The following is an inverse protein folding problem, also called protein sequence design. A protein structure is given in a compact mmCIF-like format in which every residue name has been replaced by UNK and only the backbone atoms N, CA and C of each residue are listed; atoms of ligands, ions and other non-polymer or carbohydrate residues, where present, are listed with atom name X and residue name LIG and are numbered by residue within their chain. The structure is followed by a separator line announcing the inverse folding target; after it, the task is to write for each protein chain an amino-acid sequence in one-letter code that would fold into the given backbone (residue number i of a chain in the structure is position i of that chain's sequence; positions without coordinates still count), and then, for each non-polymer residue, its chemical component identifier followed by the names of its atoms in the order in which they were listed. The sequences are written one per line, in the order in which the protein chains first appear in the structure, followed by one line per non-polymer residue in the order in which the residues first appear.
data_IF_206427334452
#
_entry.id   IF_206427334452
#
_cell.length_a   1.000
_cell.length_b   1.000
_cell.length_c   1.000
_cell.angle_alpha   90.00
_cell.angle_beta   90.00
_cell.angle_gamma   90.00
#
_symmetry.space_group_name_H-M   'P 1'
#
loop_
_entity.id
_entity.type
_entity.pdbx_description
1 polymer ?
#
# COMPACT_ATOMS: atom_id res chain seq x y z
N UNK A 1 13.48 -6.22 23.56
CA UNK A 1 14.93 -5.79 22.70
C UNK A 1 13.74 -5.35 21.88
N UNK A 2 13.28 -3.96 21.60
CA UNK A 2 12.30 -3.88 20.40
C UNK A 2 13.15 -3.52 19.03
N UNK A 3 12.41 -4.21 18.13
CA UNK A 3 13.48 -4.27 16.74
C UNK A 3 12.50 -3.06 16.06
N UNK A 4 12.97 -2.07 16.43
CA UNK A 4 12.73 -0.88 15.42
C UNK A 4 13.30 -1.13 14.12
N UNK A 5 12.01 -1.91 13.07
CA UNK A 5 12.62 -1.77 11.80
C UNK A 5 12.58 -0.40 10.94
N UNK A 6 13.56 -0.20 10.86
CA UNK A 6 14.15 1.12 9.67
C UNK A 6 13.24 1.88 8.71
N UNK A 7 12.44 0.92 8.04
CA UNK A 7 11.74 0.52 6.92
C UNK A 7 10.51 1.36 7.32
N UNK A 8 9.89 1.08 8.47
CA UNK A 8 8.91 1.82 8.56
C UNK A 8 8.46 2.97 9.05
N UNK A 9 7.29 3.70 7.93
CA UNK A 9 7.86 5.09 8.49
C UNK A 9 6.57 5.86 9.87
N UNK A 10 6.58 6.73 9.66
CA UNK A 10 6.16 7.37 11.18
C UNK A 10 4.50 6.74 11.29
N UNK A 11 3.74 6.85 10.48
CA UNK A 11 2.56 6.12 10.60
C UNK A 11 2.96 4.98 10.68
N UNK A 12 3.36 4.16 10.32
CA UNK A 12 3.13 2.81 10.34
C UNK A 12 3.83 2.18 11.54
N UNK A 13 4.86 3.01 12.67
CA UNK A 13 4.98 2.53 13.78
C UNK A 13 4.33 3.36 15.15
N UNK A 14 3.12 4.09 14.54
CA UNK A 14 2.11 5.14 14.86
C UNK A 14 0.84 3.36 14.99
N UNK A 15 0.41 2.62 13.86
CA UNK A 15 -0.15 2.05 14.01
C UNK A 15 0.16 0.66 14.44
N UNK A 16 1.64 0.65 14.54
CA UNK A 16 1.98 -0.69 15.00
C UNK A 16 1.93 -0.91 16.83
N UNK A 17 2.05 0.80 17.72
CA UNK A 17 2.04 0.97 18.76
C UNK A 17 0.45 1.04 19.09
N UNK A 18 -0.90 1.44 18.33
CA UNK A 18 -2.12 1.49 18.58
C UNK A 18 -2.74 -0.16 18.38
N UNK A 19 -1.78 -1.03 17.46
CA UNK A 19 -2.47 -2.82 17.48
C UNK A 19 -1.64 -3.13 18.98
N UNK A 20 -0.96 -2.60 19.20
CA UNK A 20 -0.19 -3.49 20.62
C UNK A 20 -0.97 -2.86 21.89
N UNK A 21 -1.47 -1.30 22.16
CA UNK A 21 -2.24 -0.69 23.20
C UNK A 21 -3.28 -1.51 23.00
N UNK A 22 -3.98 -1.85 21.98
CA UNK A 22 -5.70 -2.07 21.47
C UNK A 22 -5.48 -3.98 21.85
N UNK A 23 -4.53 -4.23 22.68
CA UNK A 23 -4.08 -5.65 22.95
C UNK A 23 -4.25 -6.87 22.07
N UNK A 24 -3.91 -6.55 20.61
CA UNK A 24 -3.35 -7.53 19.79
C UNK A 24 -1.98 -7.83 19.89
N UNK A 25 -1.89 -9.09 19.58
CA UNK A 25 -0.28 -9.28 19.77
C UNK A 25 1.15 -9.08 19.02
N UNK A 26 2.38 -8.57 19.93
CA UNK A 26 3.51 -8.21 18.95
C UNK A 26 3.57 -8.76 17.25
N UNK A 27 3.29 -10.17 17.34
CA UNK A 27 3.65 -10.86 15.99
C UNK A 27 2.63 -10.37 15.35
N UNK A 28 1.34 -10.28 15.43
CA UNK A 28 0.10 -9.44 14.70
C UNK A 28 0.47 -8.26 14.26
N UNK A 29 0.40 -7.20 15.20
CA UNK A 29 0.79 -5.93 15.13
C UNK A 29 2.33 -5.76 13.68
N UNK A 30 3.47 -6.78 14.38
CA UNK A 30 4.24 -6.69 13.62
C UNK A 30 4.33 -7.10 11.88
N UNK A 31 3.11 -8.12 11.69
CA UNK A 31 2.88 -8.30 10.36
C UNK A 31 2.02 -7.54 9.38
N UNK A 32 1.46 -6.54 9.95
CA UNK A 32 0.29 -6.00 9.43
C UNK A 32 1.14 -4.65 9.04
N UNK A 33 2.07 -4.10 10.22
CA UNK A 33 2.80 -3.00 10.15
C UNK A 33 3.95 -3.08 9.00
N UNK A 34 4.64 -4.31 9.06
CA UNK A 34 5.57 -4.58 7.72
C UNK A 34 5.02 -4.75 6.36
N UNK A 35 3.97 -4.92 6.27
CA UNK A 35 3.20 -4.87 5.04
C UNK A 35 2.23 -3.57 4.67
N UNK A 36 2.29 -2.93 5.34
CA UNK A 36 1.62 -1.35 5.51
C UNK A 36 2.95 0.08 5.96
N UNK A 37 3.75 -0.31 5.52
CA UNK A 37 4.76 0.53 5.77
C UNK A 37 5.59 2.03 5.87
N UNK A 38 4.83 2.24 4.84
CA UNK A 38 4.23 3.50 4.28
C UNK A 38 3.17 4.43 4.86
N UNK A 39 3.45 5.70 4.99
CA UNK A 39 2.52 6.43 5.80
C UNK A 39 1.32 6.30 4.92
N UNK A 40 1.27 6.45 3.58
CA UNK A 40 -0.14 5.92 2.67
C UNK A 40 -1.33 5.30 3.36
N UNK A 41 -0.53 3.56 3.39
CA UNK A 41 -1.38 2.44 3.46
C UNK A 41 -1.35 2.32 4.94
N UNK A 42 -0.49 2.89 6.37
CA UNK A 42 -0.18 2.80 7.44
C UNK A 42 -1.93 4.32 7.86
N UNK A 43 -1.64 5.21 6.92
CA UNK A 43 -3.23 6.27 7.33
C UNK A 43 -4.26 5.39 7.03
N UNK A 44 -4.26 4.78 6.02
CA UNK A 44 -5.58 4.38 5.77
C UNK A 44 -5.75 3.04 6.90
N UNK A 45 -5.02 2.15 7.06
CA UNK A 45 -5.54 1.22 8.30
C UNK A 45 -6.08 1.83 9.69
N UNK A 46 -5.40 3.24 10.21
CA UNK A 46 -5.51 3.58 11.36
C UNK A 46 -6.84 4.55 11.22
N UNK A 47 -7.09 5.29 9.88
CA UNK A 47 -8.53 5.82 9.72
C UNK A 47 -9.18 4.81 9.67
N UNK A 48 -9.38 3.34 9.07
CA UNK A 48 -10.22 2.51 9.20
C UNK A 48 -10.56 2.02 10.73
N UNK A 49 -9.71 1.55 11.31
CA UNK A 49 -9.56 1.35 12.53
C UNK A 49 -10.13 2.75 14.18
N UNK A 50 -9.86 3.47 13.83
CA UNK A 50 -11.09 5.04 14.21
C UNK A 50 -11.95 4.64 14.10
N UNK A 51 -12.49 3.94 13.64
CA UNK A 51 -14.39 3.97 13.70
C UNK A 51 -14.76 2.64 14.55
N UNK A 52 -13.86 2.08 15.19
CA UNK A 52 -14.35 0.94 15.65
C UNK A 52 -13.40 0.79 17.12
N UNK A 53 -13.98 0.34 18.24
CA UNK A 53 -13.79 -0.07 19.85
C UNK A 53 -12.76 -0.97 19.61
N UNK A 54 -12.93 -2.03 19.34
CA UNK A 54 -12.17 -3.77 18.90
C UNK A 54 -12.48 -4.17 17.82
N UNK A 55 -11.36 -4.82 17.17
CA UNK A 55 -12.10 -5.50 15.74
C UNK A 55 -11.12 -7.08 15.91
N UNK A 56 -11.65 -8.19 15.30
CA UNK A 56 -11.61 -9.39 14.99
C UNK A 56 -10.03 -9.06 14.48
N UNK A 57 -9.07 -9.99 14.76
CA UNK A 57 -7.76 -10.07 13.94
C UNK A 57 -7.93 -10.21 12.21
N UNK A 58 -9.17 -11.02 12.35
CA UNK A 58 -9.46 -11.21 10.53
C UNK A 58 -10.33 -10.17 9.70
N UNK A 59 -10.38 -9.12 10.81
CA UNK A 59 -11.38 -7.99 9.86
C UNK A 59 -10.09 -7.50 9.42
N UNK A 60 -9.19 -7.05 10.44
CA UNK A 60 -8.01 -6.02 10.46
C UNK A 60 -7.08 -6.66 9.04
N UNK A 61 -6.70 -7.73 9.18
CA UNK A 61 -6.29 -8.34 8.22
C UNK A 61 -6.82 -8.57 6.75
N UNK A 62 -8.00 -8.63 6.76
CA UNK A 62 -8.89 -8.40 5.61
C UNK A 62 -9.09 -6.92 4.99
N UNK A 63 -8.81 -5.95 5.90
CA UNK A 63 -8.95 -4.65 5.06
C UNK A 63 -7.36 -4.27 5.23
N UNK A 64 -6.40 -4.76 5.51
CA UNK A 64 -4.72 -5.03 5.35
C UNK A 64 -4.79 -5.32 3.61
N UNK A 65 -5.23 -6.79 2.71
CA UNK A 65 -5.43 -7.29 1.95
C UNK A 65 -6.26 -6.09 0.85
N UNK A 66 -7.43 -5.71 1.21
CA UNK A 66 -8.11 -4.73 0.34
C UNK A 66 -7.11 -3.50 -0.09
N UNK A 67 -6.45 -2.60 1.02
CA UNK A 67 -5.22 -1.99 0.89
C UNK A 67 -3.99 -2.36 0.55
N UNK A 68 -3.55 -3.59 0.65
CA UNK A 68 -2.62 -3.94 -0.72
C UNK A 68 -3.32 -4.06 -1.91
N UNK A 69 -4.12 -4.47 -2.21
CA UNK A 69 -5.04 -4.66 -3.46
C UNK A 69 -4.99 -3.30 -4.12
N UNK A 70 -6.08 -2.13 -3.49
CA UNK A 70 -6.15 -0.79 -4.22
C UNK A 70 -4.58 -0.27 -4.53
N UNK A 71 -3.86 -0.78 -3.71
CA UNK A 71 -1.84 0.31 -3.79
C UNK A 71 -1.66 -0.51 -5.04
N UNK A 72 -1.91 -2.12 -5.46
CA UNK A 72 -1.44 -2.39 -6.85
C UNK A 72 -2.47 -2.41 -7.96
N UNK A 73 -3.37 -2.13 -7.76
CA UNK A 73 -4.42 -1.66 -9.50
C UNK A 73 -4.17 -0.45 -9.42
N UNK A 74 -4.04 0.67 -8.16
CA UNK A 74 -3.18 1.91 -8.47
C UNK A 74 -1.60 2.50 -9.43
N UNK A 75 -0.66 1.01 -9.07
CA UNK A 75 0.32 0.96 -9.49
C UNK A 75 0.31 0.58 -11.21
N UNK A 76 -0.64 -0.55 -11.44
CA UNK A 76 -0.82 -1.38 -12.40
C UNK A 76 -1.63 -0.44 -13.37
N UNK A 77 -2.62 0.69 -13.29
CA UNK A 77 -3.38 1.91 -13.32
C UNK A 77 -1.92 3.03 -14.20
N UNK A 78 -1.04 3.09 -13.20
CA UNK A 78 0.18 4.23 -13.71
C UNK A 78 0.60 4.30 -14.62
N UNK A 79 1.32 2.05 -14.66
CA UNK A 79 2.23 1.49 -15.78
C UNK A 79 1.23 1.89 -17.21
N UNK A 80 0.14 1.47 -17.34
CA UNK A 80 -0.48 1.73 -18.28
C UNK A 80 -1.05 2.41 -19.12
N UNK A 81 -1.23 3.82 -17.99
CA UNK A 81 -1.20 4.92 -18.51
C UNK A 81 0.36 5.33 -19.07
N UNK A 82 1.47 5.13 -18.96
CA UNK A 82 3.16 5.56 -19.04
C UNK A 82 3.49 4.56 -20.70
N UNK A 83 3.27 3.77 -20.42
CA UNK A 83 2.62 2.69 -21.84
C UNK A 83 1.98 3.49 -22.49
N UNK A 84 1.48 3.68 -23.10
CA UNK A 84 -0.14 4.33 -23.74
C UNK A 84 0.81 6.23 -24.09
N UNK A 85 1.20 6.80 -22.90
CA UNK A 85 1.92 8.01 -23.32
C UNK A 85 3.00 8.04 -24.26
N UNK A 86 3.84 6.76 -23.75
CA UNK A 86 5.11 5.98 -24.78
C UNK A 86 4.59 5.86 -26.27
N UNK A 87 3.59 5.07 -26.29
CA UNK A 87 3.01 4.71 -27.60
C UNK A 87 2.56 6.17 -28.47
N UNK A 88 2.15 7.04 -28.19
CA UNK A 88 1.38 7.87 -28.24
C UNK A 88 2.59 9.16 -28.77
N UNK A 89 3.79 8.82 -27.71
CA UNK A 89 4.63 9.76 -28.56
C UNK A 89 5.69 8.82 -29.68
N UNK A 90 5.91 8.12 -29.82
CA UNK A 90 6.09 7.39 -31.09
C UNK A 90 5.55 6.94 -32.38
N UNK A 91 4.15 7.50 -32.03
CA UNK A 91 3.46 7.66 -33.55
C UNK A 91 3.73 8.87 -33.81
N UNK A 92 3.57 9.81 -32.84
CA UNK A 92 3.39 11.23 -33.40
C UNK A 92 4.96 11.47 -33.89
N UNK A 93 5.86 10.77 -33.48
CA UNK A 93 7.21 11.11 -34.07
C UNK A 93 7.50 10.56 -35.26
N UNK A 94 6.53 9.97 -35.72
CA UNK A 94 6.69 9.33 -37.09
C UNK A 94 7.80 8.14 -36.90
N UNK A 95 7.88 7.30 -36.00
CA UNK A 95 9.16 6.40 -35.88
C UNK A 95 8.61 4.83 -36.70
N UNK A 96 7.20 5.03 -37.25
CA UNK A 96 6.68 3.74 -37.98
C UNK A 96 6.25 4.07 -39.13
N UNK A 97 6.69 5.45 -39.93
CA UNK A 97 6.39 6.12 -41.50
C UNK A 97 7.01 4.85 -42.33
N UNK A 98 8.09 4.77 -41.88
CA UNK A 98 9.05 3.71 -43.03
C UNK A 98 9.08 2.13 -43.17
N UNK A 99 8.09 1.47 -42.30
CA UNK A 99 7.44 0.17 -42.13
C UNK A 99 6.79 -0.25 -43.13
N UNK A 100 5.87 0.44 -43.98
CA UNK A 100 5.04 0.22 -44.97
C UNK A 100 5.23 0.58 -46.74
N UNK A 101 6.49 0.71 -46.64
CA UNK A 101 7.04 0.48 -47.69
C UNK A 101 8.09 -1.32 -48.41
#
# INVERSE_FOLDING_TARGET
MSYENPRKSPLSRELYSTLVEDGYSIEFATLITDNLNTDFTAGRMLGYLAHYDHLPEVEIADEMLAILSDRKQFMDKKAAESYNAAWNNYMQAGIFDDIDE
#
